data_IF_586238505176
#
_entry.id   IF_586238505176
#
_cell.length_a   1.000
_cell.length_b   1.000
_cell.length_c   1.000
_cell.angle_alpha   90.00
_cell.angle_beta   90.00
_cell.angle_gamma   90.00
#
_symmetry.space_group_name_H-M   'P 1'
#
loop_
_entity.id
_entity.type
_entity.pdbx_description
1 polymer ?
#
# COMPACT_ATOMS: atom_id res chain seq x y z
N UNK A 1 -19.45 -80.40 46.24
CA UNK A 1 -18.76 -79.25 46.16
C UNK A 1 -18.77 -78.54 45.31
N UNK A 2 -19.75 -77.38 45.24
CA UNK A 2 -19.66 -76.29 43.53
C UNK A 2 -18.62 -76.13 43.32
N UNK A 3 -18.21 -76.04 42.23
CA UNK A 3 -16.98 -75.86 41.82
C UNK A 3 -17.64 -74.13 40.68
N UNK A 4 -16.89 -73.06 41.48
CA UNK A 4 -16.78 -72.00 40.36
C UNK A 4 -15.96 -71.73 39.27
N UNK A 5 -16.61 -71.20 38.16
CA UNK A 5 -15.49 -71.76 36.83
C UNK A 5 -15.80 -69.88 36.79
N UNK A 6 -14.31 -69.46 36.77
CA UNK A 6 -13.89 -68.09 36.90
C UNK A 6 -13.81 -67.86 35.05
N UNK A 7 -15.14 -67.13 34.66
CA UNK A 7 -15.27 -66.63 33.25
C UNK A 7 -14.63 -65.31 33.43
N UNK A 8 -13.37 -65.24 32.33
CA UNK A 8 -12.75 -64.29 31.97
C UNK A 8 -13.37 -63.53 31.14
N UNK A 9 -14.13 -62.10 31.16
CA UNK A 9 -14.47 -61.31 30.41
C UNK A 9 -13.52 -60.35 29.93
N UNK A 10 -12.98 -60.76 28.06
CA UNK A 10 -12.25 -60.39 27.40
C UNK A 10 -12.93 -58.80 27.19
N UNK A 11 -12.67 -58.09 27.39
CA UNK A 11 -13.15 -56.61 27.21
C UNK A 11 -12.02 -56.21 26.43
N UNK A 12 -12.36 -56.81 24.99
CA UNK A 12 -11.93 -55.66 23.78
C UNK A 12 -11.70 -54.39 23.89
N UNK A 13 -11.12 -53.50 24.29
CA UNK A 13 -11.11 -52.22 24.32
C UNK A 13 -10.91 -51.82 22.47
N UNK A 14 -11.77 -51.49 22.09
CA UNK A 14 -12.22 -50.89 21.17
C UNK A 14 -11.71 -49.36 21.11
N UNK A 15 -10.44 -49.47 20.66
CA UNK A 15 -9.40 -48.10 20.20
C UNK A 15 -10.95 -47.60 19.59
N UNK A 16 -11.61 -46.46 19.96
CA UNK A 16 -12.21 -45.29 19.56
C UNK A 16 -10.72 -44.46 18.35
N UNK A 17 -9.99 -44.80 17.76
CA UNK A 17 -9.64 -44.19 16.52
C UNK A 17 -10.47 -43.35 16.36
N UNK A 18 -10.43 -41.87 17.12
CA UNK A 18 -10.99 -40.51 16.80
C UNK A 18 -11.13 -40.38 15.05
N UNK A 19 -12.12 -41.07 14.45
CA UNK A 19 -12.33 -40.46 13.38
C UNK A 19 -12.17 -38.76 13.22
N UNK A 20 -11.69 -37.95 12.82
CA UNK A 20 -11.35 -36.88 12.39
C UNK A 20 -12.84 -36.18 12.19
N UNK A 21 -13.55 -35.50 13.23
CA UNK A 21 -15.21 -35.30 12.87
C UNK A 21 -14.92 -34.13 11.61
N UNK A 22 -15.10 -34.27 10.70
CA UNK A 22 -15.55 -32.72 9.89
C UNK A 22 -16.83 -32.57 10.76
N UNK A 23 -16.67 -31.27 11.38
CA UNK A 23 -17.66 -30.52 11.94
C UNK A 23 -18.50 -30.15 10.39
N UNK A 24 -19.49 -31.10 9.70
CA UNK A 24 -20.23 -30.09 8.81
C UNK A 24 -20.96 -28.97 9.64
N UNK A 25 -20.36 -27.80 9.91
CA UNK A 25 -21.31 -26.56 9.57
C UNK A 25 -21.12 -26.47 8.60
N UNK A 26 -22.18 -26.51 7.59
CA UNK A 26 -22.62 -26.44 6.31
C UNK A 26 -22.19 -25.68 5.58
N UNK A 27 -21.23 -24.49 6.06
CA UNK A 27 -19.94 -23.86 5.57
C UNK A 27 -18.61 -24.02 5.99
N UNK A 28 -18.09 -24.63 6.68
CA UNK A 28 -16.63 -24.57 7.26
C UNK A 28 -16.28 -25.59 6.60
N UNK A 29 -14.87 -25.16 5.52
CA UNK A 29 -14.44 -26.25 4.93
C UNK A 29 -12.71 -25.64 5.36
N UNK A 30 -12.41 -26.22 5.91
CA UNK A 30 -10.70 -26.03 6.26
C UNK A 30 -9.76 -26.98 5.98
N UNK A 31 -8.45 -26.95 5.44
CA UNK A 31 -7.31 -27.14 4.91
C UNK A 31 -6.16 -27.35 5.21
N UNK A 32 -6.19 -28.45 6.45
CA UNK A 32 -5.17 -28.34 7.41
C UNK A 32 -3.92 -29.59 6.90
N UNK A 33 -2.42 -29.69 6.94
CA UNK A 33 -1.58 -30.86 6.65
C UNK A 33 -0.20 -30.31 6.40
N UNK A 34 0.71 -31.02 6.55
CA UNK A 34 1.90 -30.82 6.28
C UNK A 34 2.51 -31.19 5.19
N UNK A 35 1.75 -31.64 4.44
CA UNK A 35 2.27 -31.93 2.79
C UNK A 35 1.45 -30.75 1.88
N UNK A 36 1.34 -29.94 2.24
CA UNK A 36 0.13 -28.49 1.19
C UNK A 36 1.46 -27.63 1.04
N UNK A 37 1.15 -26.92 0.00
CA UNK A 37 2.24 -25.45 -0.53
C UNK A 37 0.95 -24.41 -0.03
N UNK A 38 0.00 -24.79 0.97
CA UNK A 38 -0.72 -23.88 1.52
C UNK A 38 -1.99 -24.11 2.41
N UNK A 39 -2.55 -23.50 3.58
CA UNK A 39 -3.45 -24.16 4.17
C UNK A 39 -4.50 -22.62 4.23
N UNK A 40 -6.00 -23.54 4.63
CA UNK A 40 -7.03 -22.59 5.19
C UNK A 40 -7.62 -22.68 5.76
N UNK A 41 -8.66 -21.91 6.43
CA UNK A 41 -9.94 -21.76 7.02
C UNK A 41 -11.14 -21.13 6.30
N UNK A 42 -11.93 -21.79 5.76
CA UNK A 42 -12.80 -20.91 4.85
C UNK A 42 -14.30 -21.11 5.49
N UNK A 43 -15.15 -20.08 5.11
CA UNK A 43 -16.16 -20.24 4.87
C UNK A 43 -17.27 -20.17 3.28
N UNK A 44 -18.40 -21.17 3.18
CA UNK A 44 -18.67 -21.40 1.72
C UNK A 44 -18.74 -22.96 1.08
N UNK A 45 -18.86 -22.96 0.35
CA UNK A 45 -18.63 -23.94 -0.73
C UNK A 45 -17.56 -24.13 -1.88
N UNK A 46 -16.92 -25.10 -2.30
CA UNK A 46 -15.65 -25.10 -2.96
C UNK A 46 -16.32 -24.46 -4.24
N UNK A 47 -17.54 -24.62 -4.76
CA UNK A 47 -17.92 -24.30 -6.22
C UNK A 47 -18.16 -23.29 -6.77
N UNK A 48 -18.85 -22.50 -5.35
CA UNK A 48 -20.12 -20.94 -5.61
C UNK A 48 -19.29 -20.47 -4.69
N UNK A 49 -19.06 -20.29 -3.43
CA UNK A 49 -18.62 -19.01 -2.78
C UNK A 49 -18.07 -19.60 -1.72
N UNK A 50 -16.60 -19.13 -1.43
CA UNK A 50 -15.99 -18.95 -0.28
C UNK A 50 -15.03 -17.37 0.08
N UNK A 51 -14.86 -17.55 1.06
CA UNK A 51 -13.98 -16.49 1.59
C UNK A 51 -13.53 -16.96 2.77
N UNK A 52 -12.15 -16.27 3.32
CA UNK A 52 -11.59 -17.52 4.09
C UNK A 52 -10.28 -16.32 4.44
N UNK A 53 -9.21 -17.07 5.36
CA UNK A 53 -7.81 -17.04 5.70
C UNK A 53 -7.03 -18.02 5.44
N UNK A 54 -5.72 -17.76 4.52
CA UNK A 54 -5.04 -18.88 3.64
C UNK A 54 -3.68 -18.48 4.64
N UNK A 55 -2.80 -19.88 4.66
CA UNK A 55 -1.56 -19.42 4.97
C UNK A 55 -0.88 -20.03 3.77
N UNK A 56 0.10 -19.54 2.80
CA UNK A 56 0.62 -19.81 2.03
C UNK A 56 2.13 -20.04 2.68
N UNK A 57 2.28 -21.56 1.83
CA UNK A 57 4.13 -22.20 2.38
C UNK A 57 5.25 -21.64 1.45
N UNK A 58 4.53 -21.65 0.03
CA UNK A 58 5.29 -21.91 -1.47
C UNK A 58 4.50 -22.01 -2.38
N UNK A 59 3.29 -21.69 -2.64
CA UNK A 59 2.64 -21.80 -3.75
C UNK A 59 2.66 -20.15 -4.55
N UNK A 60 3.46 -19.92 -5.62
CA UNK A 60 3.84 -18.63 -5.90
C UNK A 60 2.25 -17.94 -6.94
N UNK A 61 1.18 -18.92 -7.06
CA UNK A 61 0.32 -18.08 -7.27
C UNK A 61 -0.14 -17.38 -6.08
N UNK A 62 0.26 -17.74 -4.84
CA UNK A 62 -0.35 -16.77 -4.01
C UNK A 62 0.58 -15.71 -2.76
N UNK A 63 1.53 -15.96 -3.67
CA UNK A 63 2.77 -14.88 -3.30
C UNK A 63 4.25 -15.38 -3.40
N UNK A 64 5.20 -14.93 -2.68
CA UNK A 64 6.81 -15.76 -2.26
C UNK A 64 6.68 -16.53 -1.18
N UNK A 65 5.92 -16.75 -0.51
CA UNK A 65 5.74 -18.09 0.21
C UNK A 65 6.11 -17.14 2.15
N UNK A 66 5.33 -17.99 2.98
CA UNK A 66 5.20 -17.35 4.56
C UNK A 66 4.02 -16.50 4.64
N UNK A 67 3.54 -16.44 3.15
CA UNK A 67 2.10 -14.81 3.31
C UNK A 67 1.21 -15.30 4.00
N UNK A 68 0.08 -14.52 4.55
CA UNK A 68 -1.28 -14.65 5.41
C UNK A 68 -1.61 -13.99 4.39
N UNK A 69 -2.98 -14.54 3.58
CA UNK A 69 -4.35 -13.97 3.11
C UNK A 69 -5.55 -14.24 3.43
N UNK A 70 -5.85 -12.81 3.72
CA UNK A 70 -7.31 -12.52 3.51
C UNK A 70 -7.55 -12.78 2.63
N UNK A 71 -9.02 -13.71 1.99
CA UNK A 71 -9.40 -13.32 0.55
C UNK A 71 -10.63 -14.42 0.29
N UNK A 72 -11.58 -13.30 -0.77
CA UNK A 72 -12.56 -13.87 -1.55
C UNK A 72 -12.64 -14.50 -3.01
N UNK A 73 -13.38 -15.41 -2.87
CA UNK A 73 -13.53 -16.02 -4.53
C UNK A 73 -14.50 -15.33 -5.38
N UNK A 74 -14.12 -14.92 -6.64
CA UNK A 74 -14.62 -14.73 -7.97
C UNK A 74 -14.46 -12.84 -7.65
N UNK A 75 -15.72 -12.56 -8.18
CA UNK A 75 -15.68 -10.50 -8.62
C UNK A 75 -16.29 -9.98 -6.91
N UNK A 76 -16.12 -10.59 -6.37
CA UNK A 76 -16.42 -9.89 -4.70
C UNK A 76 -15.49 -9.37 -4.10
N UNK A 77 -16.16 -8.62 -3.69
CA UNK A 77 -15.33 -7.22 -2.85
C UNK A 77 -14.78 -8.03 -1.44
N UNK A 78 -13.56 -7.53 -0.94
CA UNK A 78 -13.44 -7.63 0.89
C UNK A 78 -13.35 -6.33 0.93
N UNK A 79 -14.38 -6.39 2.43
CA UNK A 79 -14.61 -4.90 2.92
C UNK A 79 -14.06 -5.27 4.22
N UNK A 80 -13.51 -4.24 4.81
CA UNK A 80 -13.06 -3.70 6.09
C UNK A 80 -13.35 -2.54 6.54
N UNK A 81 -14.23 -2.34 7.55
CA UNK A 81 -15.25 -1.73 7.81
C UNK A 81 -15.03 -1.42 9.77
N UNK A 82 -14.50 0.09 10.06
CA UNK A 82 -14.19 0.25 10.92
C UNK A 82 -15.66 1.67 11.02
N UNK A 83 -16.20 1.64 12.15
CA UNK A 83 -17.06 2.46 12.99
C UNK A 83 -16.82 4.03 12.57
N UNK A 84 -16.55 4.54 14.25
CA UNK A 84 -16.17 5.89 14.01
C UNK A 84 -14.15 5.70 14.23
N UNK A 85 -13.99 4.55 14.51
CA UNK A 85 -12.78 4.04 14.74
C UNK A 85 -11.82 4.40 13.01
N UNK A 86 -10.63 4.29 13.55
CA UNK A 86 -9.48 4.27 12.09
C UNK A 86 -8.95 3.11 11.86
N UNK A 87 -9.34 2.76 10.44
CA UNK A 87 -8.29 1.07 9.64
C UNK A 87 -6.90 1.42 9.70
N UNK A 88 -6.03 1.18 10.60
CA UNK A 88 -4.28 1.17 10.61
C UNK A 88 -4.15 -0.02 10.30
N UNK A 89 -3.30 0.43 9.05
CA UNK A 89 -2.06 -0.36 8.60
C UNK A 89 -0.67 0.40 9.36
N UNK A 90 -0.18 -1.19 10.35
CA UNK A 90 0.89 -0.83 11.09
C UNK A 90 1.80 -2.08 10.70
N UNK A 91 2.42 -1.97 9.80
CA UNK A 91 4.13 -2.57 9.48
C UNK A 91 4.94 -2.16 10.57
N UNK A 92 5.28 -3.19 11.49
CA UNK A 92 6.46 -2.76 12.14
C UNK A 92 7.93 -3.04 11.43
N UNK A 93 8.79 -2.68 12.31
CA UNK A 93 10.54 -3.08 11.67
C UNK A 93 10.43 -2.95 10.07
N UNK A 94 10.28 -1.83 9.64
CA UNK A 94 10.13 -1.52 8.24
C UNK A 94 9.66 -2.26 7.28
N UNK A 95 8.79 -2.89 7.36
CA UNK A 95 7.57 -3.45 6.37
C UNK A 95 6.84 -2.39 5.79
N UNK A 96 6.54 -2.63 4.73
CA UNK A 96 6.07 -1.56 4.31
C UNK A 96 4.19 -1.73 3.34
N UNK A 97 3.68 -0.68 2.82
CA UNK A 97 2.04 -0.95 1.73
C UNK A 97 2.26 -0.92 0.64
N UNK A 98 1.85 -2.17 -0.02
CA UNK A 98 2.00 -2.39 -1.44
C UNK A 98 0.65 -2.47 -2.05
N UNK A 99 0.27 -1.60 -3.35
CA UNK A 99 -0.96 -2.07 -3.46
C UNK A 99 -0.48 -2.17 -5.37
N UNK A 100 -0.89 -3.52 -5.26
CA UNK A 100 -0.64 -4.41 -6.99
C UNK A 100 0.91 -5.13 -7.28
N UNK A 101 1.45 -4.62 -6.05
CA UNK A 101 3.00 -4.95 -5.69
C UNK A 101 3.44 -6.31 -4.68
N UNK A 102 3.69 -7.31 -4.76
CA UNK A 102 4.36 -8.02 -3.58
C UNK A 102 5.15 -8.02 -2.83
N UNK A 103 6.50 -6.93 -3.55
CA UNK A 103 7.73 -6.42 -3.16
C UNK A 103 7.76 -5.21 -2.85
N UNK A 104 7.52 -4.09 -2.14
CA UNK A 104 7.02 -2.94 -2.14
C UNK A 104 8.56 -2.03 -1.41
N UNK A 105 9.02 -1.37 -2.22
CA UNK A 105 10.36 -1.11 -2.11
C UNK A 105 10.42 0.38 -1.16
N UNK A 106 8.95 1.38 -1.19
CA UNK A 106 8.91 2.41 -0.30
C UNK A 106 7.50 2.22 0.52
N UNK A 107 7.24 3.16 1.88
CA UNK A 107 6.63 2.88 2.69
C UNK A 107 5.06 2.73 2.40
N UNK A 108 4.95 3.75 1.30
CA UNK A 108 3.84 3.24 0.64
C UNK A 108 4.10 2.46 -1.37
N UNK A 109 4.10 1.46 -1.72
CA UNK A 109 4.27 1.57 -3.40
C UNK A 109 3.42 1.27 -3.87
N UNK A 110 2.87 1.79 -5.22
CA UNK A 110 2.01 1.47 -5.82
C UNK A 110 2.63 1.55 -7.21
N UNK A 111 1.77 0.10 -7.56
CA UNK A 111 2.33 -0.42 -9.17
C UNK A 111 0.94 -0.08 -9.87
N UNK A 112 0.85 0.78 -9.96
CA UNK A 112 -0.47 1.28 -11.03
C UNK A 112 -1.00 3.07 -10.34
N UNK A 113 -1.89 3.70 -10.99
CA UNK A 113 -2.51 4.55 -11.31
C UNK A 113 -3.03 5.69 -9.86
N UNK A 114 -3.16 6.31 -9.02
CA UNK A 114 -3.04 6.75 -7.48
C UNK A 114 -4.31 8.16 -8.48
N UNK A 115 -5.65 7.77 -7.98
CA UNK A 115 -6.43 8.70 -8.33
C UNK A 115 -6.86 9.72 -7.11
N UNK A 116 -6.84 10.48 -6.74
CA UNK A 116 -6.81 11.83 -6.06
C UNK A 116 -8.18 12.55 -6.24
N UNK A 117 -9.35 13.12 -5.34
CA UNK A 117 -10.15 13.86 -6.02
C UNK A 117 -10.25 15.16 -5.20
N UNK A 118 -9.25 15.38 -4.52
CA UNK A 118 -8.96 16.52 -3.41
C UNK A 118 -7.41 17.15 -4.12
N UNK A 119 -7.00 16.44 -2.95
CA UNK A 119 -5.10 16.76 -3.00
C UNK A 119 -4.46 15.41 -3.02
N UNK A 120 -3.31 15.89 -3.32
CA UNK A 120 -1.85 14.66 -2.80
C UNK A 120 -0.90 15.57 -2.14
N UNK A 121 -0.65 15.71 -1.25
CA UNK A 121 0.30 16.69 -0.37
C UNK A 121 1.54 15.62 -0.15
N UNK A 122 2.55 16.21 0.22
CA UNK A 122 3.55 15.97 0.74
C UNK A 122 4.09 17.24 1.48
N UNK A 123 4.59 17.02 2.83
CA UNK A 123 4.87 17.88 3.96
C UNK A 123 6.67 17.38 3.88
N UNK A 124 6.57 18.45 4.51
CA UNK A 124 8.37 18.85 4.91
C UNK A 124 8.70 18.29 6.18
N UNK A 125 9.32 17.45 5.84
CA UNK A 125 9.59 16.40 7.10
C UNK A 125 10.20 17.23 8.64
N UNK A 126 11.34 18.19 8.47
CA UNK A 126 11.21 19.16 9.45
C UNK A 126 10.55 19.94 10.02
N UNK A 127 9.43 20.50 8.91
CA UNK A 127 8.51 21.56 9.08
C UNK A 127 7.43 21.14 8.61
N UNK A 128 6.29 20.35 9.18
CA UNK A 128 5.63 19.77 8.37
C UNK A 128 3.73 21.04 8.30
N UNK A 129 4.11 22.51 8.60
CA UNK A 129 3.88 23.67 8.25
C UNK A 129 4.10 23.88 6.45
N UNK A 130 5.24 23.57 6.37
CA UNK A 130 5.45 23.84 5.04
C UNK A 130 5.44 22.40 4.17
N UNK A 131 4.87 23.01 2.67
CA UNK A 131 4.56 21.69 2.25
C UNK A 131 4.45 21.55 0.33
N UNK A 132 4.37 20.65 -0.37
CA UNK A 132 3.96 20.72 -1.45
C UNK A 132 3.00 20.37 -2.01
N UNK A 133 1.74 20.17 -3.07
CA UNK A 133 0.94 20.05 -3.24
C UNK A 133 0.25 19.59 -4.58
N UNK A 134 -0.27 18.58 -5.28
CA UNK A 134 -1.15 18.58 -6.68
C UNK A 134 -2.73 19.21 -5.86
N UNK A 135 -3.52 19.41 -6.57
CA UNK A 135 -4.55 20.02 -5.97
C UNK A 135 -5.53 20.99 -7.29
N UNK A 136 -6.60 21.20 -6.83
CA UNK A 136 -7.86 22.52 -7.94
C UNK A 136 -7.80 23.48 -6.59
N UNK A 137 -7.59 24.53 -7.62
CA UNK A 137 -8.42 25.90 -6.76
C UNK A 137 -9.26 26.28 -7.67
N UNK A 138 -10.69 26.65 -7.77
CA UNK A 138 -11.98 27.52 -8.77
C UNK A 138 -11.72 26.85 -9.43
N UNK A 139 -11.78 25.18 -9.78
CA UNK A 139 -11.43 24.60 -10.84
C UNK A 139 -10.17 24.90 -12.22
N UNK A 140 -9.36 25.68 -11.36
CA UNK A 140 -7.71 25.27 -12.11
C UNK A 140 -7.05 24.44 -11.23
N UNK A 141 -6.32 23.44 -12.27
CA UNK A 141 -5.44 22.54 -11.62
C UNK A 141 -4.25 23.44 -11.45
N UNK A 142 -3.49 22.64 -9.75
CA UNK A 142 -2.10 23.83 -9.83
C UNK A 142 -1.25 22.58 -9.13
N UNK A 143 0.25 22.99 -9.18
CA UNK A 143 1.02 22.67 -7.77
C UNK A 143 1.15 23.63 -7.28
N UNK A 144 0.97 23.61 -6.23
CA UNK A 144 1.32 24.48 -4.54
C UNK A 144 2.54 24.15 -3.89
N UNK A 145 3.10 25.17 -3.98
CA UNK A 145 3.87 25.35 -3.08
C UNK A 145 3.84 26.03 -1.90
N UNK A 146 3.39 25.77 -0.67
CA UNK A 146 2.78 26.46 0.41
C UNK A 146 3.10 26.17 2.55
N UNK A 147 2.60 27.04 3.09
CA UNK A 147 2.91 26.78 4.34
C UNK A 147 3.55 28.07 5.02
N UNK A 148 4.06 28.16 6.17
CA UNK A 148 4.83 28.91 6.66
C UNK A 148 6.11 27.99 7.44
N UNK A 149 7.50 29.36 7.41
CA UNK A 149 8.36 28.84 7.84
C UNK A 149 9.54 28.49 6.93
N UNK A 150 10.33 27.75 7.61
CA UNK A 150 11.56 26.98 6.75
C UNK A 150 11.11 25.81 5.62
N UNK A 151 11.31 25.74 4.59
CA UNK A 151 11.12 25.23 3.38
C UNK A 151 9.69 25.91 2.21
N UNK A 152 8.74 26.60 3.38
CA UNK A 152 7.86 27.10 2.44
C UNK A 152 8.40 28.79 1.90
N UNK A 153 9.63 29.21 2.17
CA UNK A 153 10.32 29.86 1.46
C UNK A 153 11.58 29.46 0.80
N UNK A 154 11.90 28.16 0.76
CA UNK A 154 12.47 27.32 0.10
C UNK A 154 12.20 27.32 -1.76
N UNK A 155 10.73 27.86 -1.95
CA UNK A 155 10.42 27.75 -3.45
C UNK A 155 9.81 25.77 -3.92
N UNK A 156 9.98 26.05 -5.14
CA UNK A 156 9.83 24.57 -5.90
C UNK A 156 10.98 24.18 -7.14
N UNK A 157 12.18 22.88 -6.57
CA UNK A 157 13.04 22.83 -7.33
C UNK A 157 12.64 21.82 -8.23
N UNK A 158 13.53 21.83 -9.65
CA UNK A 158 12.90 20.79 -10.50
C UNK A 158 14.47 20.27 -11.19
N UNK A 159 14.81 19.08 -10.19
CA UNK A 159 16.52 18.35 -10.42
C UNK A 159 16.35 17.56 -11.56
N UNK A 160 17.84 17.15 -12.30
CA UNK A 160 18.10 15.64 -12.33
C UNK A 160 18.95 14.94 -11.16
N UNK A 161 19.48 13.87 -12.41
CA UNK A 161 20.72 13.09 -11.34
C UNK A 161 21.60 13.67 -10.77
N UNK A 162 21.67 13.38 -9.39
CA UNK A 162 22.73 14.40 -8.63
C UNK A 162 22.27 15.14 -7.89
N UNK A 163 21.33 15.51 -7.51
CA UNK A 163 20.61 17.11 -7.54
C UNK A 163 20.80 18.26 -8.20
N UNK A 164 21.13 18.07 -9.31
CA UNK A 164 21.16 19.54 -9.79
C UNK A 164 20.32 19.87 -10.20
N UNK A 165 19.68 20.86 -10.14
CA UNK A 165 18.96 22.41 -10.56
C UNK A 165 18.44 22.44 -11.92
N UNK A 166 17.88 22.29 -12.54
CA UNK A 166 16.98 22.38 -13.86
C UNK A 166 16.84 23.51 -13.88
N UNK A 167 15.41 23.78 -13.05
CA UNK A 167 14.40 24.99 -12.88
C UNK A 167 13.73 25.13 -11.41
N UNK A 168 14.01 25.79 -11.13
CA UNK A 168 14.15 26.70 -9.76
C UNK A 168 12.69 27.76 -9.91
N UNK A 169 11.77 27.62 -8.81
CA UNK A 169 10.64 28.82 -8.59
C UNK A 169 11.22 29.12 -7.19
N UNK A 170 11.24 30.56 -7.22
CA UNK A 170 11.56 30.56 -5.96
C UNK A 170 10.24 31.25 -5.00
N UNK A 171 10.28 31.18 -3.54
CA UNK A 171 9.03 31.70 -3.20
C UNK A 171 8.15 33.20 -3.68
N UNK A 172 9.60 33.87 -3.81
CA UNK A 172 9.07 35.82 -4.30
C UNK A 172 8.61 35.19 -5.60
N UNK A 173 8.15 34.37 -6.34
CA UNK A 173 7.86 34.03 -7.94
C UNK A 173 9.03 33.95 -9.16
N UNK A 174 10.33 34.50 -8.54
CA UNK A 174 11.25 34.43 -9.22
C UNK A 174 11.62 32.91 -10.10
N UNK A 175 11.67 32.76 -10.99
CA UNK A 175 12.27 31.64 -11.94
C UNK A 175 13.68 31.40 -12.36
N UNK A 176 14.52 30.54 -11.76
CA UNK A 176 15.56 29.77 -12.09
C UNK A 176 15.56 29.15 -13.64
N UNK A 177 15.88 29.02 -14.81
CA UNK A 177 16.57 28.08 -15.53
C UNK A 177 18.00 27.78 -15.46
N UNK A 178 18.77 26.50 -15.19
CA UNK A 178 20.29 26.25 -14.70
C UNK A 178 20.64 27.23 -14.20
N UNK A 179 19.94 27.65 -13.03
CA UNK A 179 20.71 28.63 -12.22
C UNK A 179 19.64 28.76 -11.01
N UNK A 180 20.21 28.45 -9.60
CA UNK A 180 19.57 28.80 -8.21
C UNK A 180 18.99 30.00 -7.84
N UNK A 181 20.03 31.19 -8.09
CA UNK A 181 20.01 32.21 -8.05
C UNK A 181 19.93 33.19 -9.40
N UNK A 182 18.52 33.44 -9.20
CA UNK A 182 17.82 34.26 -10.09
C UNK A 182 18.34 35.90 -9.92
N UNK A 183 18.83 36.79 -9.09
CA UNK A 183 18.87 37.41 -8.72
C UNK A 183 18.15 38.31 -8.64
N UNK A 184 18.13 39.50 -9.53
CA UNK A 184 16.98 40.34 -9.09
C UNK A 184 16.07 40.16 -10.29
N UNK A 185 16.17 39.45 -11.21
CA UNK A 185 15.19 39.13 -12.38
C UNK A 185 13.99 38.14 -12.26
N UNK A 186 13.13 38.34 -12.24
CA UNK A 186 11.92 37.51 -12.61
C UNK A 186 11.92 35.91 -12.94
N UNK A 187 12.81 36.11 -14.25
CA UNK A 187 13.37 35.13 -15.34
C UNK A 187 14.71 35.51 -15.35
N UNK A 188 15.63 34.01 -14.61
CA UNK A 188 16.87 34.16 -15.25
C UNK A 188 17.51 32.93 -15.87
N UNK A 189 18.11 32.84 -17.10
CA UNK A 189 18.18 31.78 -17.92
C UNK A 189 19.68 31.49 -17.94
N UNK A 190 20.61 30.36 -16.90
CA UNK A 190 22.13 30.48 -17.42
C UNK A 190 22.46 29.78 -18.28
N UNK A 191 22.64 29.93 -19.72
CA UNK A 191 22.55 28.79 -20.43
C UNK A 191 21.76 29.67 -22.10
N UNK A 192 22.41 29.22 -23.01
CA UNK A 192 21.92 29.60 -24.49
C UNK A 192 20.43 29.67 -24.56
N UNK A 193 19.56 30.73 -24.99
CA UNK A 193 17.94 30.76 -25.41
C UNK A 193 18.14 30.36 -26.87
N UNK A 194 17.73 28.89 -27.42
CA UNK A 194 17.29 29.50 -29.02
C UNK A 194 15.65 29.91 -29.15
N UNK A 195 15.29 30.82 -29.94
CA UNK A 195 14.04 31.41 -30.04
C UNK A 195 14.17 31.56 -31.57
N UNK A 196 12.56 30.95 -31.79
CA UNK A 196 12.24 31.67 -32.88
C UNK A 196 11.94 33.09 -33.65
N UNK A 197 11.64 33.61 -32.50
CA UNK A 197 10.70 34.75 -31.75
C UNK A 197 11.26 35.23 -30.50
N UNK A 198 11.08 36.55 -30.17
CA UNK A 198 10.82 37.42 -29.01
C UNK A 198 10.22 38.43 -29.10
N UNK A 199 9.06 38.31 -28.53
CA UNK A 199 8.54 39.74 -28.19
C UNK A 199 9.20 40.60 -26.73
N UNK A 200 9.21 41.91 -26.14
CA UNK A 200 9.24 42.32 -25.20
C UNK A 200 8.45 43.66 -25.44
N UNK A 201 7.54 43.37 -24.25
CA UNK A 201 6.58 44.55 -24.24
C UNK A 201 6.80 45.28 -22.73
N UNK A 202 6.54 46.64 -22.70
CA UNK A 202 7.10 47.10 -21.38
C UNK A 202 5.74 47.90 -20.74
N UNK A 203 4.69 48.04 -21.76
CA UNK A 203 3.27 48.70 -21.64
C UNK A 203 2.35 47.90 -21.08
N UNK A 204 1.84 47.35 -19.55
CA UNK A 204 1.18 46.60 -19.39
C UNK A 204 0.46 47.27 -18.59
#
# INVERSE_FOLDING_TARGET
MKSYLLTFLFITATILISEAQTVDVEYLNPKMGNETQYKFIRFGTSTESYAGLMWNNSDAYYGDGNDFSIFTYGDRDMTIRTGTGNFIVFPTSGGNFGVGITSPTAKLDVNGEIKSNALVKVANPENPMADLHLSWLNNTARIRIGGSGVGAENGLDIQSVGNQSLMRILHNGSIGIGTTNPGTWKLAVNGNIRAKEIKVETGW
#
